data_IF_419688177722
#
_entry.id   IF_419688177722
#
_cell.length_a   1.000
_cell.length_b   1.000
_cell.length_c   1.000
_cell.angle_alpha   90.00
_cell.angle_beta   90.00
_cell.angle_gamma   90.00
#
_symmetry.space_group_name_H-M   'P 1'
#
loop_
_entity.id
_entity.type
_entity.pdbx_description
1 polymer ?
#
# COMPACT_ATOMS: atom_id res chain seq x y z
N UNK A 1 -3.86 8.09 -25.45
CA UNK A 1 -3.40 7.24 -24.73
C UNK A 1 -2.21 7.17 -24.00
N UNK A 2 -1.30 7.45 -25.15
CA UNK A 2 0.24 7.90 -23.92
C UNK A 2 0.01 8.67 -23.09
N UNK A 3 -0.47 9.92 -23.10
CA UNK A 3 -0.67 10.87 -21.56
C UNK A 3 -0.99 10.33 -20.22
N UNK A 4 -2.40 9.37 -20.38
CA UNK A 4 -2.49 8.84 -19.05
C UNK A 4 -2.02 7.75 -18.42
N UNK A 5 -0.93 7.20 -19.68
CA UNK A 5 0.29 6.38 -18.78
C UNK A 5 1.45 7.15 -18.04
N UNK A 6 1.59 8.24 -19.11
CA UNK A 6 3.07 8.94 -18.14
C UNK A 6 2.11 10.08 -16.57
N UNK A 7 0.91 10.28 -16.53
CA UNK A 7 0.16 10.65 -15.29
C UNK A 7 -0.19 9.64 -14.40
N UNK A 8 -0.21 8.17 -14.51
CA UNK A 8 -0.17 6.99 -13.50
C UNK A 8 1.48 7.21 -13.02
N UNK A 9 2.25 7.07 -13.94
CA UNK A 9 3.66 6.40 -13.69
C UNK A 9 4.27 7.91 -12.45
N UNK A 10 3.71 9.01 -13.16
CA UNK A 10 3.98 10.51 -12.08
C UNK A 10 3.47 10.09 -10.61
N UNK A 11 2.16 9.92 -10.37
CA UNK A 11 1.97 9.16 -9.64
C UNK A 11 1.88 8.03 -8.95
N UNK A 12 2.41 7.33 -9.30
CA UNK A 12 3.43 6.28 -8.49
C UNK A 12 4.47 6.73 -7.73
N UNK A 13 5.62 7.74 -8.88
CA UNK A 13 6.07 8.00 -8.86
C UNK A 13 6.59 9.17 -7.44
N UNK A 14 5.56 9.66 -7.19
CA UNK A 14 5.58 10.77 -5.99
C UNK A 14 5.41 10.33 -4.98
N UNK A 15 4.39 9.12 -4.76
CA UNK A 15 3.73 8.23 -3.68
C UNK A 15 5.40 7.77 -3.16
N UNK A 16 6.04 6.74 -4.19
CA UNK A 16 7.52 5.99 -3.45
C UNK A 16 8.48 7.40 -3.04
N UNK A 17 8.30 8.40 -3.51
CA UNK A 17 9.29 9.31 -3.39
C UNK A 17 8.86 10.04 -1.53
N UNK A 18 7.89 10.28 -1.57
CA UNK A 18 7.16 10.53 -0.04
C UNK A 18 7.57 9.65 0.96
N UNK A 19 7.60 8.56 0.78
CA UNK A 19 7.96 7.07 1.34
C UNK A 19 9.53 7.48 1.36
N UNK A 20 10.21 7.08 0.49
CA UNK A 20 11.35 7.36 0.62
C UNK A 20 12.27 8.47 1.43
N UNK A 21 11.57 9.70 1.33
CA UNK A 21 12.45 10.60 2.31
C UNK A 21 12.01 10.61 3.30
N UNK A 22 10.52 10.09 3.82
CA UNK A 22 10.47 9.59 5.16
C UNK A 22 11.26 8.56 5.80
N UNK A 23 11.77 7.44 5.19
CA UNK A 23 12.39 6.22 5.75
C UNK A 23 13.95 7.19 5.88
N UNK A 24 14.59 7.33 5.08
CA UNK A 24 15.78 8.43 4.67
C UNK A 24 15.81 9.11 5.98
N UNK A 25 14.79 10.50 6.17
CA UNK A 25 15.34 11.30 7.50
C UNK A 25 14.72 10.16 8.87
N UNK A 26 14.36 9.88 9.32
CA UNK A 26 14.27 8.48 10.19
C UNK A 26 15.76 7.67 10.30
N UNK A 27 16.47 7.40 9.30
CA UNK A 27 17.67 6.63 9.18
C UNK A 27 18.66 7.39 9.03
N UNK A 28 18.51 8.98 8.92
CA UNK A 28 19.64 10.01 9.24
C UNK A 28 19.49 10.56 10.83
N UNK A 29 18.42 10.43 11.41
CA UNK A 29 18.17 11.05 12.36
C UNK A 29 18.87 9.85 13.64
N UNK A 30 18.61 8.80 13.30
CA UNK A 30 19.54 7.25 14.24
C UNK A 30 20.76 7.11 13.69
N UNK A 31 21.23 7.60 12.61
CA UNK A 31 22.74 7.75 12.31
C UNK A 31 23.02 9.03 13.29
N UNK A 32 22.67 9.86 13.01
CA UNK A 32 23.20 11.38 14.07
C UNK A 32 23.22 10.85 15.70
N UNK A 33 21.83 9.73 15.99
CA UNK A 33 22.18 9.51 17.82
C UNK A 33 22.91 7.95 17.26
N UNK A 34 23.28 7.65 16.99
CA UNK A 34 24.24 6.86 16.77
C UNK A 34 25.95 7.66 16.91
N UNK A 35 26.06 7.87 16.00
CA UNK A 35 27.73 8.94 15.61
C UNK A 35 27.92 10.14 16.35
N UNK A 36 27.04 10.82 17.12
CA UNK A 36 26.91 12.13 17.97
C UNK A 36 26.89 11.81 19.51
N UNK A 37 26.20 10.61 19.93
CA UNK A 37 26.57 10.86 21.09
C UNK A 37 27.80 9.70 21.90
N UNK A 38 28.22 9.07 20.85
CA UNK A 38 29.41 8.40 20.78
C UNK A 38 30.74 9.55 20.90
N UNK A 39 30.84 10.42 19.95
CA UNK A 39 31.62 11.56 20.25
C UNK A 39 31.33 12.56 21.66
N UNK A 40 30.00 13.12 22.19
CA UNK A 40 30.00 13.58 23.05
C UNK A 40 29.54 13.14 24.65
N UNK A 41 29.54 11.36 24.94
CA UNK A 41 29.58 11.23 25.87
C UNK A 41 31.06 9.71 25.82
N UNK A 42 31.73 9.99 25.44
CA UNK A 42 32.96 9.82 24.80
C UNK A 42 33.43 7.98 25.27
N UNK A 43 32.70 7.25 24.05
CA UNK A 43 33.05 5.88 23.78
C UNK A 43 34.17 5.96 23.24
N UNK A 44 34.97 5.16 23.88
CA UNK A 44 36.68 5.10 23.65
C UNK A 44 37.52 5.58 24.08
N UNK A 45 37.44 6.91 25.50
CA UNK A 45 38.65 7.78 25.83
C UNK A 45 38.83 6.81 27.10
N UNK A 46 39.69 7.04 27.49
CA UNK A 46 40.61 6.02 28.51
C UNK A 46 39.79 6.14 29.88
N UNK A 47 39.52 7.46 30.46
CA UNK A 47 39.02 7.68 31.51
C UNK A 47 37.49 8.53 31.55
N UNK A 48 36.50 8.08 31.91
CA UNK A 48 35.10 8.87 32.48
C UNK A 48 34.71 8.06 33.27
N UNK A 49 34.14 8.81 34.58
CA UNK A 49 33.47 7.50 35.43
C UNK A 49 32.40 7.56 35.15
N UNK A 50 31.50 7.98 34.41
CA UNK A 50 30.00 8.90 34.12
C UNK A 50 29.31 7.48 33.51
N UNK A 51 29.15 5.92 33.61
CA UNK A 51 28.39 5.28 33.65
C UNK A 51 26.83 5.65 32.86
N UNK A 52 26.00 6.80 33.70
CA UNK A 52 24.66 6.69 34.00
C UNK A 52 24.19 7.18 32.92
N UNK A 53 25.36 8.47 32.16
CA UNK A 53 24.66 9.11 30.84
C UNK A 53 25.36 8.26 29.74
N UNK A 54 26.00 7.40 30.11
CA UNK A 54 26.06 6.06 28.32
C UNK A 54 25.10 5.02 28.47
N UNK A 55 24.66 4.43 29.72
CA UNK A 55 23.82 3.96 29.78
C UNK A 55 22.23 4.79 29.15
N UNK A 56 21.90 5.79 29.75
CA UNK A 56 20.80 6.38 28.83
C UNK A 56 20.55 6.53 27.74
N UNK A 57 21.52 7.17 27.19
CA UNK A 57 22.07 7.30 25.74
C UNK A 57 21.76 6.00 25.13
N UNK A 58 22.49 4.85 25.15
CA UNK A 58 22.00 3.33 24.40
C UNK A 58 20.99 3.32 24.55
N UNK A 59 19.78 3.56 25.59
CA UNK A 59 18.33 3.30 25.78
C UNK A 59 18.03 4.28 25.04
N UNK A 60 18.21 5.51 24.99
CA UNK A 60 17.45 6.38 23.96
C UNK A 60 17.55 5.87 22.27
N UNK A 61 19.00 5.48 21.94
CA UNK A 61 19.31 5.01 20.73
C UNK A 61 18.19 3.69 20.28
N UNK A 62 17.83 2.62 21.52
CA UNK A 62 17.07 1.90 21.46
C UNK A 62 15.51 1.64 20.92
N UNK A 63 15.46 2.92 21.48
CA UNK A 63 13.65 3.01 21.58
C UNK A 63 13.96 4.16 19.86
N UNK A 64 14.63 5.07 19.17
CA UNK A 64 14.97 5.26 18.15
C UNK A 64 14.34 4.55 17.00
N UNK A 65 15.57 3.61 17.83
CA UNK A 65 15.97 2.33 16.47
C UNK A 65 14.54 1.83 16.31
N UNK A 66 13.52 1.01 17.02
CA UNK A 66 12.56 0.59 17.47
C UNK A 66 11.30 1.35 17.13
N UNK A 67 11.07 2.25 17.71
CA UNK A 67 10.13 3.42 16.63
C UNK A 67 10.68 3.39 15.76
N UNK A 68 11.70 3.80 14.73
CA UNK A 68 11.97 3.74 13.20
C UNK A 68 11.48 2.31 12.58
N UNK A 69 11.70 1.43 12.95
CA UNK A 69 11.44 0.00 12.83
C UNK A 69 10.12 0.37 12.73
N UNK A 70 9.23 -0.05 14.04
CA UNK A 70 7.89 -0.01 13.83
C UNK A 70 7.00 0.98 12.86
N UNK A 71 7.45 2.23 13.16
CA UNK A 71 6.83 3.17 11.56
C UNK A 71 7.17 2.36 10.63
N UNK A 72 8.12 2.02 9.67
CA UNK A 72 8.31 1.47 8.71
C UNK A 72 7.40 0.30 8.38
N UNK A 73 8.00 -0.51 9.49
CA UNK A 73 6.64 -1.99 9.63
C UNK A 73 5.00 -2.02 9.34
N UNK A 74 4.61 -0.38 10.09
CA UNK A 74 3.30 -0.22 10.02
C UNK A 74 2.95 0.37 8.82
N UNK A 75 3.62 1.50 8.20
CA UNK A 75 3.78 2.08 7.28
C UNK A 75 3.10 1.20 5.60
N UNK A 76 3.92 -0.06 6.00
CA UNK A 76 3.60 -1.35 4.38
C UNK A 76 2.21 -1.82 4.81
N UNK A 77 2.00 -2.05 6.33
CA UNK A 77 0.63 -2.77 6.74
C UNK A 77 -0.65 -1.82 6.07
N UNK A 78 -0.22 -1.13 6.13
CA UNK A 78 -1.18 0.13 5.91
C UNK A 78 -1.88 0.14 3.99
N UNK A 79 -1.16 0.25 3.58
CA UNK A 79 -1.11 0.26 2.19
C UNK A 79 -2.00 -1.23 1.72
N UNK A 80 -1.10 -2.10 2.30
CA UNK A 80 -1.99 -3.38 1.67
C UNK A 80 -2.99 -3.51 2.10
N UNK A 81 -3.75 -3.41 3.41
CA UNK A 81 -5.00 -3.49 4.02
C UNK A 81 -6.48 -2.67 2.72
N UNK A 82 -6.10 -1.49 3.16
CA UNK A 82 -6.61 -0.34 2.04
C UNK A 82 -6.87 -1.09 0.63
N UNK A 83 -6.00 -1.67 0.11
CA UNK A 83 -5.79 -1.82 -1.52
C UNK A 83 -7.23 -3.56 -1.60
N UNK A 84 -6.82 -4.55 0.06
CA UNK A 84 -7.34 -5.32 -0.12
C UNK A 84 -8.71 -4.99 -0.10
N UNK A 85 -9.01 -3.90 0.77
CA UNK A 85 -10.55 -3.92 1.44
C UNK A 85 -11.40 -3.36 0.55
N UNK A 86 -10.77 -2.27 -0.45
CA UNK A 86 -11.06 -2.28 -1.86
C UNK A 86 -11.31 -3.16 -3.20
N UNK A 87 -10.79 -4.45 -3.00
CA UNK A 87 -10.89 -5.17 -4.21
C UNK A 87 -12.50 -6.12 -3.74
N UNK A 88 -11.89 -6.44 -2.18
CA UNK A 88 -13.15 -7.29 -2.10
C UNK A 88 -14.20 -6.18 -2.08
N UNK A 89 -14.51 -4.70 -1.79
CA UNK A 89 -15.40 -4.03 -1.83
C UNK A 89 -15.82 -4.18 -2.91
N UNK A 90 -15.22 -4.04 -4.28
CA UNK A 90 -15.44 -4.04 -5.99
C UNK A 90 -16.32 -4.92 -6.32
N UNK A 91 -15.03 -6.19 -5.61
CA UNK A 91 -16.51 -7.44 -6.09
C UNK A 91 -17.99 -7.65 -5.38
N UNK A 92 -17.68 -7.40 -4.35
CA UNK A 92 -18.99 -7.05 -3.99
C UNK A 92 -20.07 -6.31 -4.77
N UNK A 93 -19.73 -5.13 -4.95
CA UNK A 93 -20.35 -4.15 -5.68
C UNK A 93 -20.80 -4.47 -7.23
N UNK A 94 -19.65 -5.37 -7.96
CA UNK A 94 -19.96 -5.69 -9.20
C UNK A 94 -21.13 -6.94 -8.77
N UNK A 95 -21.12 -7.76 -7.90
CA UNK A 95 -22.18 -8.49 -7.66
C UNK A 95 -23.97 -7.62 -7.60
N UNK A 96 -23.29 -6.57 -7.11
CA UNK A 96 -24.80 -5.95 -7.20
C UNK A 96 -26.18 -5.95 -8.42
N UNK A 97 -27.60 -5.96 -7.96
CA UNK A 97 -28.39 -6.17 -9.03
C UNK A 97 -28.66 -4.50 -9.27
N UNK A 98 -28.25 -3.73 -8.63
CA UNK A 98 -28.37 -1.97 -8.89
C UNK A 98 -27.28 -1.98 -10.09
N UNK A 99 -27.25 -1.04 -11.27
CA UNK A 99 -26.71 -0.93 -12.43
C UNK A 99 -25.39 0.18 -12.26
N UNK A 100 -25.86 0.87 -11.44
CA UNK A 100 -24.95 2.01 -11.35
C UNK A 100 -23.83 1.81 -10.21
N UNK A 101 -24.46 0.75 -9.38
CA UNK A 101 -23.28 -0.09 -7.96
C UNK A 101 -21.98 -0.69 -8.75
N UNK A 102 -22.65 -1.87 -10.02
CA UNK A 102 -22.26 -2.63 -10.67
C UNK A 102 -21.52 -1.80 -11.55
N UNK A 103 -21.98 -1.18 -12.69
CA UNK A 103 -21.17 -0.10 -13.56
C UNK A 103 -19.91 0.43 -12.75
N UNK A 104 -20.05 0.96 -12.08
CA UNK A 104 -19.06 1.46 -11.32
C UNK A 104 -17.92 0.34 -10.19
N UNK A 105 -18.31 -0.46 -9.76
CA UNK A 105 -17.48 -1.55 -9.47
C UNK A 105 -16.41 -1.70 -10.79
N UNK A 106 -17.07 -1.72 -11.53
CA UNK A 106 -16.44 -2.66 -12.99
C UNK A 106 -15.29 -1.68 -13.65
N UNK A 107 -15.93 -0.23 -13.34
CA UNK A 107 -15.03 0.92 -14.15
C UNK A 107 -13.52 0.96 -12.89
N UNK A 108 -14.04 1.16 -11.55
CA UNK A 108 -13.17 1.34 -10.83
C UNK A 108 -11.89 -0.52 -11.06
N UNK A 109 -12.60 -0.92 -11.01
CA UNK A 109 -11.82 -1.86 -11.57
C UNK A 109 -10.77 -2.34 -12.49
N UNK A 110 -11.35 -1.63 -13.72
CA UNK A 110 -10.75 -1.26 -14.86
C UNK A 110 -9.68 -0.21 -14.79
N UNK A 111 -10.07 0.63 -14.25
CA UNK A 111 -8.99 2.00 -13.67
C UNK A 111 -7.67 1.53 -12.92
N UNK A 112 -7.68 0.62 -12.51
CA UNK A 112 -6.35 0.05 -11.59
C UNK A 112 -6.29 -1.18 -12.42
N UNK A 113 -6.50 -1.92 -13.72
CA UNK A 113 -5.53 -3.03 -14.62
C UNK A 113 -6.26 -4.22 -14.08
N UNK A 114 -7.13 -4.33 -12.56
CA UNK A 114 -7.32 -5.56 -12.13
C UNK A 114 -8.50 -6.86 -12.98
N UNK A 115 -9.08 -5.82 -13.91
CA UNK A 115 -9.61 -7.34 -14.33
C UNK A 115 -8.64 -8.12 -16.01
N UNK A 116 -7.93 -7.53 -15.86
CA UNK A 116 -7.02 -8.62 -17.02
C UNK A 116 -6.31 -9.24 -16.64
N UNK A 117 -5.74 -10.27 -17.02
CA UNK A 117 -4.73 -11.44 -17.09
C UNK A 117 -5.54 -12.16 -16.14
N UNK A 118 -4.40 -13.41 -15.84
CA UNK A 118 -4.86 -14.42 -15.12
C UNK A 118 -5.38 -14.69 -13.97
N UNK A 119 -4.73 -13.49 -13.29
CA UNK A 119 -4.76 -13.14 -11.83
C UNK A 119 -6.71 -12.11 -11.67
N UNK A 120 -7.19 -12.18 -12.95
CA UNK A 120 -8.67 -10.99 -13.05
C UNK A 120 -9.26 -11.10 -12.05
N UNK A 121 -9.53 -10.06 -11.00
CA UNK A 121 -10.48 -10.04 -10.42
C UNK A 121 -11.86 -10.92 -10.39
N UNK A 122 -12.39 -10.55 -11.25
CA UNK A 122 -13.92 -11.47 -11.60
C UNK A 122 -13.54 -13.16 -12.25
N UNK A 123 -11.99 -13.08 -12.22
CA UNK A 123 -12.22 -14.56 -12.50
C UNK A 123 -12.87 -15.35 -11.34
N UNK A 124 -13.51 -16.79 -12.02
CA UNK A 124 -14.15 -16.97 -10.95
C UNK A 124 -15.53 -16.48 -9.82
N UNK A 125 -15.59 -15.24 -10.42
CA UNK A 125 -16.46 -14.90 -9.34
C UNK A 125 -18.23 -15.00 -9.16
N UNK A 126 -18.66 -15.02 -8.35
CA UNK A 126 -20.24 -15.20 -8.18
C UNK A 126 -20.86 -14.05 -8.65
N UNK A 127 -21.48 -14.32 -9.78
CA UNK A 127 -22.18 -12.57 -10.64
C UNK A 127 -23.70 -12.99 -10.71
N UNK A 128 -23.84 -13.53 -10.12
CA UNK A 128 -25.17 -14.24 -9.86
C UNK A 128 -26.12 -13.11 -9.88
N UNK A 129 -27.12 -12.97 -11.00
CA UNK A 129 -28.04 -11.95 -10.73
C UNK A 129 -27.35 -10.47 -10.55
N UNK A 130 -26.33 -9.90 -11.09
CA UNK A 130 -25.08 -9.09 -11.47
C UNK A 130 -25.96 -8.44 -12.35
N UNK A 131 -26.33 -6.84 -12.20
CA UNK A 131 -26.87 -5.87 -13.23
C UNK A 131 -25.33 -5.27 -14.09
N UNK A 132 -24.63 -5.70 -14.91
CA UNK A 132 -23.26 -5.37 -15.44
C UNK A 132 -23.86 -4.59 -16.56
N UNK A 133 -25.11 -4.76 -16.93
CA UNK A 133 -25.51 -3.71 -18.06
C UNK A 133 -25.00 -2.10 -18.81
N UNK A 134 -23.84 -2.38 -19.71
CA UNK A 134 -23.48 -0.82 -20.15
C UNK A 134 -22.11 -1.03 -19.19
N UNK A 135 -21.80 -1.70 -18.75
CA UNK A 135 -20.11 -1.83 -18.05
C UNK A 135 -19.17 -2.32 -19.09
N UNK A 136 -17.67 -2.06 -19.02
CA UNK A 136 -16.69 -2.03 -20.14
C UNK A 136 -15.74 -2.73 -19.69
N UNK A 137 -16.52 -4.19 -19.57
CA UNK A 137 -16.19 -5.53 -19.55
C UNK A 137 -14.86 -6.00 -20.63
N UNK A 138 -14.96 -5.19 -21.60
CA UNK A 138 -13.97 -5.63 -22.61
C UNK A 138 -12.50 -6.20 -22.09
N UNK A 139 -11.50 -7.33 -22.39
CA UNK A 139 -10.63 -7.36 -22.31
C UNK A 139 -10.56 -8.41 -20.45
N UNK A 140 -11.72 -7.97 -19.95
CA UNK A 140 -11.78 -9.05 -18.22
C UNK A 140 -11.72 -10.33 -18.63
N UNK A 141 -10.94 -11.13 -17.52
CA UNK A 141 -10.98 -12.48 -17.17
C UNK A 141 -12.21 -12.60 -16.48
N UNK A 142 -12.94 -13.32 -17.50
CA UNK A 142 -14.20 -13.96 -16.47
C UNK A 142 -14.37 -15.59 -16.36
N UNK A 143 -12.94 -16.16 -16.72
CA UNK A 143 -13.08 -17.34 -16.71
C UNK A 143 -13.50 -18.26 -15.45
N UNK A 144 -14.58 -19.12 -15.09
CA UNK A 144 -15.26 -19.55 -14.19
C UNK A 144 -16.00 -18.80 -13.48
N UNK A 145 -16.21 -17.52 -14.13
CA UNK A 145 -17.33 -16.43 -13.17
C UNK A 145 -18.61 -17.14 -13.60
N UNK A 146 -19.67 -17.03 -12.91
CA UNK A 146 -20.82 -17.55 -12.92
C UNK A 146 -22.01 -16.04 -13.07
N UNK A 147 -22.47 -16.46 -13.84
CA UNK A 147 -23.27 -15.12 -14.83
C UNK A 147 -24.74 -15.49 -15.09
N UNK A 148 -25.38 -16.68 -13.67
CA UNK A 148 -26.50 -17.48 -13.92
C UNK A 148 -27.51 -15.52 -13.56
N UNK A 149 -28.37 -14.88 -14.41
CA UNK A 149 -29.30 -14.59 -14.36
C UNK A 149 -28.51 -12.82 -14.63
N UNK A 150 -27.27 -12.74 -15.04
CA UNK A 150 -26.55 -10.96 -14.75
C UNK A 150 -27.11 -10.55 -15.93
N UNK A 151 -27.27 -9.17 -16.21
CA UNK A 151 -27.82 -8.42 -16.86
C UNK A 151 -26.52 -7.98 -17.67
N UNK A 152 -26.54 -8.10 -18.77
CA UNK A 152 -24.57 -7.22 -19.48
C UNK A 152 -25.23 -6.67 -20.77
N UNK A 153 -26.60 -6.00 -20.99
CA UNK A 153 -27.30 -5.41 -21.68
C UNK A 153 -26.87 -3.65 -21.90
#
# INVERSE_FOLDING_TARGET
MEDRWEEIKELHRDRDNRFFYGALLGGIVVAILIFGGGALFGVGRPYEPEGYATNLYTEFISIAVTLFILDTLNRRRDDQRRERELRERLVREARSTANDVAKHAVHELREHGWLEGEDGLLRGADLIGANLGGANLRWANLDGADLWRANLG
#
